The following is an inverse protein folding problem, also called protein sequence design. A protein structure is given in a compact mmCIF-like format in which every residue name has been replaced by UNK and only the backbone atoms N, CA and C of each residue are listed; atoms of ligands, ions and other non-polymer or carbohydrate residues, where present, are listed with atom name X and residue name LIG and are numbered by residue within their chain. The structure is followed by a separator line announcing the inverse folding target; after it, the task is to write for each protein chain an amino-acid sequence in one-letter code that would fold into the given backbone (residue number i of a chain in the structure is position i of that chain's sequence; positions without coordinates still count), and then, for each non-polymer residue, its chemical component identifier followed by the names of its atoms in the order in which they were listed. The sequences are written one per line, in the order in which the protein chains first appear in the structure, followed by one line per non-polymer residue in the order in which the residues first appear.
data_IF_117865982273
#
_entry.id   IF_117865982273
#
_cell.length_a   1.000
_cell.length_b   1.000
_cell.length_c   1.000
_cell.angle_alpha   90.00
_cell.angle_beta   90.00
_cell.angle_gamma   90.00
#
_symmetry.space_group_name_H-M   'P 1'
#
loop_
_entity.id
_entity.type
_entity.pdbx_description
1 polymer ?
#
# COMPACT_ATOMS: atom_id res chain seq x y z
N UNK A 1 -23.48 23.05 42.30
CA UNK A 1 -23.17 22.48 40.95
C UNK A 1 -21.48 22.63 40.42
N UNK A 2 -20.35 21.91 40.98
CA UNK A 2 -19.29 21.76 40.31
C UNK A 2 -19.62 21.14 38.81
N UNK A 3 -19.23 22.45 37.41
CA UNK A 3 -18.88 21.77 36.17
C UNK A 3 -18.05 21.45 36.21
N UNK A 4 -17.41 19.79 35.65
CA UNK A 4 -15.82 19.42 35.62
C UNK A 4 -16.18 19.77 34.20
N UNK A 5 -15.26 20.31 33.52
CA UNK A 5 -14.94 20.18 32.32
C UNK A 5 -13.94 19.35 31.91
N UNK A 6 -14.05 18.44 31.37
CA UNK A 6 -13.21 17.47 30.53
C UNK A 6 -12.72 18.01 29.11
N UNK A 7 -11.13 18.23 29.41
CA UNK A 7 -10.55 18.35 28.70
C UNK A 7 -10.57 17.75 27.96
N UNK A 8 -10.96 17.76 26.89
CA UNK A 8 -10.22 16.72 25.68
C UNK A 8 -8.89 16.50 25.15
N UNK A 9 -8.13 16.21 25.56
CA UNK A 9 -6.87 16.58 24.79
C UNK A 9 -6.94 15.88 23.69
N UNK A 10 -7.06 15.97 22.39
CA UNK A 10 -6.78 15.84 21.12
C UNK A 10 -5.31 15.06 21.11
N UNK A 11 -4.80 14.16 21.48
CA UNK A 11 -3.04 13.93 20.72
C UNK A 11 -2.75 13.71 19.14
N UNK A 12 -2.77 15.51 18.80
CA UNK A 12 -2.50 14.52 17.37
C UNK A 12 -1.18 13.66 17.24
N UNK A 13 -1.11 12.62 17.19
CA UNK A 13 -0.04 11.88 16.15
C UNK A 13 0.65 12.30 14.94
N UNK A 14 1.21 13.17 15.22
CA UNK A 14 2.11 13.42 13.52
C UNK A 14 2.83 11.93 13.23
N UNK A 15 2.23 11.36 12.38
CA UNK A 15 3.12 10.07 12.20
C UNK A 15 4.48 10.82 10.95
N UNK A 16 5.67 11.20 11.19
CA UNK A 16 6.49 11.38 10.88
C UNK A 16 7.20 9.45 9.89
N UNK A 17 6.36 9.99 8.75
CA UNK A 17 6.55 8.62 7.87
C UNK A 17 6.17 8.75 6.66
N UNK A 18 7.08 7.95 5.24
CA UNK A 18 6.62 8.15 3.99
C UNK A 18 4.83 8.35 3.89
N UNK A 19 4.56 9.68 2.85
CA UNK A 19 3.23 10.18 2.49
C UNK A 19 2.41 8.97 1.57
N UNK A 20 1.79 8.25 2.70
CA UNK A 20 0.87 7.16 2.50
C UNK A 20 -0.83 7.32 2.39
N UNK A 21 -1.51 7.88 1.04
CA UNK A 21 -2.92 8.19 0.97
C UNK A 21 -3.39 6.80 0.46
N UNK A 22 -3.76 6.07 1.07
CA UNK A 22 -5.19 5.45 0.79
C UNK A 22 -6.48 5.38 1.45
N UNK A 23 -7.42 4.78 0.33
CA UNK A 23 -8.95 4.78 0.44
C UNK A 23 -8.79 3.20 -0.24
N UNK A 24 -9.66 2.79 0.83
CA UNK A 24 -10.94 1.74 1.20
C UNK A 24 -12.06 1.55 0.87
N UNK A 25 -12.70 1.22 0.07
CA UNK A 25 -14.18 0.78 -0.26
C UNK A 25 -15.06 -0.26 0.38
N UNK A 26 -14.25 -1.32 1.00
CA UNK A 26 -14.51 -2.30 1.08
C UNK A 26 -13.38 -3.27 2.18
N UNK A 27 -13.62 -3.66 3.50
CA UNK A 27 -12.47 -3.82 4.06
C UNK A 27 -12.94 -5.07 4.89
N UNK A 28 -12.24 -6.22 3.87
CA UNK A 28 -12.62 -7.56 4.36
C UNK A 28 -11.38 -8.65 5.35
N UNK A 29 -12.01 -9.47 6.05
CA UNK A 29 -11.10 -10.23 6.84
C UNK A 29 -9.29 -10.08 6.65
N UNK A 30 -8.83 -9.41 7.34
CA UNK A 30 -7.16 -9.31 7.18
C UNK A 30 -6.19 -10.36 7.20
N UNK A 31 -4.98 -10.53 6.06
CA UNK A 31 -4.55 -11.91 5.83
C UNK A 31 -3.45 -11.54 6.77
N UNK A 32 -3.19 -13.09 7.04
CA UNK A 32 -1.77 -13.55 7.50
C UNK A 32 -0.54 -13.19 7.28
N UNK A 33 0.60 -13.12 7.87
CA UNK A 33 1.85 -13.10 6.91
C UNK A 33 1.71 -14.40 6.46
N UNK A 34 1.71 -15.67 6.29
CA UNK A 34 1.18 -17.02 5.79
C UNK A 34 0.52 -16.59 4.51
N UNK A 35 -0.60 -15.84 3.90
CA UNK A 35 -1.42 -15.99 2.91
C UNK A 35 -0.37 -15.07 2.06
N UNK A 36 -0.02 -15.34 0.57
CA UNK A 36 0.39 -14.67 -0.64
C UNK A 36 0.00 -13.37 -0.83
N UNK A 37 0.55 -12.69 -1.03
CA UNK A 37 0.23 -11.69 -1.71
C UNK A 37 0.99 -11.39 -3.55
N UNK A 38 0.09 -11.17 -4.20
CA UNK A 38 0.76 -10.99 -5.51
C UNK A 38 0.96 -9.24 -5.96
N UNK A 39 2.23 -9.37 -6.57
CA UNK A 39 2.45 -8.00 -6.94
C UNK A 39 2.71 -7.84 -8.56
N UNK A 40 1.86 -7.36 -9.14
CA UNK A 40 1.26 -7.31 -10.49
C UNK A 40 1.63 -5.72 -10.61
N UNK A 41 3.54 -6.04 -11.35
CA UNK A 41 3.39 -4.75 -12.04
C UNK A 41 3.05 -4.07 -13.13
N UNK A 42 3.26 -3.12 -13.87
CA UNK A 42 1.76 -2.49 -15.11
C UNK A 42 2.19 -2.61 -16.61
N UNK A 43 2.77 -4.13 -16.35
CA UNK A 43 2.73 -4.85 -17.63
C UNK A 43 1.48 -6.17 -16.97
N UNK A 44 1.52 -6.62 -16.03
CA UNK A 44 0.91 -7.44 -15.62
C UNK A 44 -0.75 -7.45 -15.32
N UNK A 45 -1.18 -8.16 -16.15
CA UNK A 45 -2.92 -8.17 -16.21
C UNK A 45 -3.63 -8.44 -14.76
N UNK A 46 -4.55 -8.15 -14.49
CA UNK A 46 -5.37 -8.48 -13.03
C UNK A 46 -6.48 -9.33 -13.68
N UNK A 47 -6.43 -10.38 -12.93
CA UNK A 47 -7.40 -11.66 -13.42
C UNK A 47 -8.74 -10.97 -13.00
N UNK A 48 -9.60 -10.78 -14.19
CA UNK A 48 -11.31 -10.71 -14.56
C UNK A 48 -12.21 -10.84 -13.41
N UNK A 49 -12.02 -11.91 -12.61
CA UNK A 49 -12.76 -12.07 -11.69
C UNK A 49 -11.93 -11.73 -10.10
N UNK A 50 -11.19 -10.94 -10.31
CA UNK A 50 -10.90 -10.44 -9.10
C UNK A 50 -11.99 -9.16 -8.33
N UNK A 51 -11.75 -8.44 -7.46
CA UNK A 51 -12.27 -7.26 -6.85
C UNK A 51 -11.80 -6.46 -6.42
N UNK A 52 -11.56 -5.52 -6.84
CA UNK A 52 -10.82 -3.91 -6.70
C UNK A 52 -11.46 -3.91 -5.03
N UNK A 53 -10.70 -3.16 -4.05
CA UNK A 53 -11.27 -3.12 -2.38
C UNK A 53 -10.53 -1.58 -2.03
N UNK A 54 -9.61 -1.22 -3.25
CA UNK A 54 -8.94 -0.30 -2.68
C UNK A 54 -7.72 0.55 -3.33
N UNK A 55 -7.37 1.47 -3.10
CA UNK A 55 -6.05 2.38 -3.72
C UNK A 55 -5.32 2.97 -2.75
N UNK A 56 -4.23 2.85 -3.19
CA UNK A 56 -2.94 3.32 -2.31
C UNK A 56 -1.80 4.42 -2.96
N UNK A 57 -1.65 5.51 -2.45
CA UNK A 57 -0.58 6.52 -3.18
C UNK A 57 0.59 6.59 -1.93
N UNK A 58 1.48 6.45 -2.84
CA UNK A 58 2.98 6.46 -2.05
C UNK A 58 3.66 7.38 -2.50
N UNK A 59 3.64 8.51 -1.50
CA UNK A 59 4.50 9.65 -2.20
C UNK A 59 6.12 10.13 -1.44
N UNK A 60 6.56 11.40 -1.79
CA UNK A 60 7.93 11.90 -1.17
C UNK A 60 7.57 12.78 -0.14
N UNK A 61 8.04 12.18 0.91
CA UNK A 61 8.29 12.70 2.24
C UNK A 61 9.31 14.41 2.55
N UNK A 62 10.24 14.21 1.47
CA UNK A 62 11.20 15.43 1.69
C UNK A 62 11.93 14.75 2.61
N UNK A 63 11.57 13.91 3.63
CA UNK A 63 12.88 12.85 5.11
C UNK A 63 13.18 11.67 4.77
N UNK A 64 12.35 10.92 4.19
CA UNK A 64 12.41 9.56 3.95
C UNK A 64 13.41 9.47 2.84
N UNK A 65 14.70 7.84 3.77
CA UNK A 65 15.29 7.32 2.56
C UNK A 65 14.76 6.35 2.19
N UNK A 66 13.93 5.50 2.60
CA UNK A 66 12.79 4.09 2.81
C UNK A 66 12.11 4.52 1.51
N UNK A 67 12.28 4.83 0.34
CA UNK A 67 11.59 5.11 -0.36
C UNK A 67 11.99 4.24 -2.27
N UNK A 68 12.47 3.05 -2.11
CA UNK A 68 12.53 2.54 -3.49
C UNK A 68 11.37 1.71 -3.18
N UNK A 69 11.61 1.15 -4.73
CA UNK A 69 10.26 0.53 -5.84
C UNK A 69 9.85 -0.91 -4.38
N UNK A 70 10.81 -1.31 -4.24
CA UNK A 70 10.57 -2.63 -3.25
C UNK A 70 9.96 -2.65 -1.97
N UNK A 71 10.80 -1.50 -1.06
CA UNK A 71 10.21 -1.47 -0.07
C UNK A 71 8.72 -0.27 -0.13
N UNK A 72 8.60 0.25 -1.19
CA UNK A 72 7.37 0.63 -1.26
C UNK A 72 6.20 -0.55 -1.63
N UNK A 73 6.10 -1.60 -2.26
CA UNK A 73 5.68 -2.70 -2.20
C UNK A 73 5.65 -3.15 -1.02
N UNK A 74 6.72 -3.37 -0.80
CA UNK A 74 6.46 -4.13 1.30
C UNK A 74 5.22 -3.41 1.90
N UNK A 75 5.58 -1.90 2.05
CA UNK A 75 4.65 -1.44 2.37
C UNK A 75 3.25 -1.63 1.98
N UNK A 76 3.15 -1.63 0.88
CA UNK A 76 1.44 -1.69 0.05
C UNK A 76 1.33 -3.24 0.47
N UNK A 77 2.52 -4.04 0.59
CA UNK A 77 1.36 -5.72 0.97
C UNK A 77 0.88 -5.42 2.49
N UNK A 78 2.10 -4.88 2.93
CA UNK A 78 1.41 -4.75 4.40
C UNK A 78 -0.33 -3.94 4.84
N UNK A 79 -0.21 -2.83 4.45
CA UNK A 79 -1.75 -2.45 3.83
C UNK A 79 -2.70 -3.32 3.01
N UNK A 80 -1.94 -3.91 2.37
CA UNK A 80 -2.91 -4.70 1.66
C UNK A 80 -3.80 -6.31 2.30
N UNK A 81 -2.56 -6.57 3.13
CA UNK A 81 -3.02 -7.55 4.34
C UNK A 81 -4.11 -7.03 5.08
N UNK A 82 -3.86 -5.81 5.45
CA UNK A 82 -4.42 -5.53 6.62
C UNK A 82 -6.32 -5.22 6.30
N UNK A 83 -6.00 -5.19 5.01
CA UNK A 83 -7.70 -4.94 4.42
C UNK A 83 -8.39 -5.72 3.31
N UNK A 84 -7.23 -7.33 3.66
CA UNK A 84 -7.61 -8.43 3.13
C UNK A 84 -7.61 -9.00 1.75
N UNK A 85 -6.64 -7.84 0.78
CA UNK A 85 -6.06 -7.95 -0.46
C UNK A 85 -5.44 -9.06 -0.75
N UNK A 86 -5.30 -9.81 -1.41
CA UNK A 86 -3.88 -10.58 -2.07
C UNK A 86 -3.47 -9.99 -3.25
N UNK A 87 -3.46 -9.06 -3.73
CA UNK A 87 -3.24 -8.14 -5.20
C UNK A 87 -3.09 -7.08 -4.99
N UNK A 88 -1.96 -6.85 -5.09
CA UNK A 88 -1.09 -5.23 -5.25
C UNK A 88 -0.73 -5.11 -6.34
N UNK A 89 -1.80 -3.73 -7.33
CA UNK A 89 -1.83 -3.96 -8.77
C UNK A 89 -1.16 -2.45 -8.74
N UNK A 90 0.44 -2.47 -9.32
CA UNK A 90 0.94 -0.70 -9.70
C UNK A 90 0.43 -0.36 -11.09
N UNK A 91 -0.19 0.60 -10.68
CA UNK A 91 -1.16 1.25 -12.03
C UNK A 91 -0.23 2.88 -12.05
N UNK A 92 0.64 3.37 -11.62
CA UNK A 92 0.97 4.22 -11.74
C UNK A 92 2.87 4.24 -11.32
N UNK A 93 3.78 4.46 -11.81
CA UNK A 93 5.00 4.31 -11.45
C UNK A 93 5.82 5.73 -11.80
N UNK A 94 6.42 6.43 -10.78
CA UNK A 94 7.72 7.50 -11.27
C UNK A 94 9.09 7.49 -10.71
N UNK A 95 9.96 7.12 -11.58
CA UNK A 95 11.30 6.83 -11.09
C UNK A 95 11.56 7.95 -10.17
N UNK A 96 12.77 7.73 -9.80
CA UNK A 96 13.72 9.01 -8.88
C UNK A 96 14.35 9.85 -9.97
N UNK A 97 14.34 11.22 -9.86
CA UNK A 97 15.30 11.65 -10.54
C UNK A 97 16.53 12.58 -9.96
N UNK A 98 17.30 13.62 -10.54
CA UNK A 98 18.19 14.20 -10.12
C UNK A 98 17.77 16.20 -9.92
N UNK A 99 16.63 16.21 -10.77
CA UNK A 99 16.19 17.16 -10.70
C UNK A 99 14.55 17.49 -9.90
N UNK A 100 14.29 16.04 -9.39
CA UNK A 100 13.21 16.21 -8.74
C UNK A 100 13.01 15.37 -7.34
N UNK A 101 11.87 14.63 -7.31
CA UNK A 101 12.38 13.72 -5.86
C UNK A 101 13.02 12.52 -6.44
N UNK A 102 13.96 12.42 -4.79
CA UNK A 102 15.14 10.82 -5.03
C UNK A 102 14.42 9.40 -4.61
N UNK A 103 13.07 9.77 -4.75
CA UNK A 103 11.87 8.26 -4.00
C UNK A 103 11.20 8.38 -5.27
N UNK A 104 11.01 6.47 -5.41
CA UNK A 104 10.05 6.09 -6.26
C UNK A 104 8.84 6.81 -5.80
N UNK A 105 7.70 7.05 -6.67
CA UNK A 105 6.44 7.32 -6.15
C UNK A 105 5.60 6.37 -6.79
N UNK A 106 5.06 5.36 -6.72
CA UNK A 106 3.86 4.44 -7.01
C UNK A 106 2.30 5.05 -6.56
N UNK A 107 1.33 4.58 -7.22
CA UNK A 107 -0.06 4.32 -7.18
C UNK A 107 0.14 3.10 -7.14
N UNK A 108 -1.20 2.23 -6.59
CA UNK A 108 -1.45 0.47 -6.43
C UNK A 108 -2.69 0.28 -6.10
N UNK A 109 -3.54 -0.60 -6.75
CA UNK A 109 -4.79 -0.70 -6.89
C UNK A 109 -5.05 -1.92 -5.90
N UNK A 110 -5.79 -2.05 -4.74
CA UNK A 110 -5.82 -3.64 -4.25
C UNK A 110 -6.95 -4.05 -4.44
N UNK A 111 -6.99 -5.31 -4.56
CA UNK A 111 -7.60 -6.61 -5.13
C UNK A 111 -7.52 -8.11 -4.50
N UNK A 112 -9.09 -8.30 -3.98
CA UNK A 112 -9.47 -9.48 -3.50
C UNK A 112 -9.28 -11.06 -4.75
N UNK A 113 -9.10 -11.67 -4.74
CA UNK A 113 -8.64 -12.89 -6.22
C UNK A 113 -9.36 -14.16 -4.76
N UNK A 114 -9.94 -14.54 -5.81
CA UNK A 114 -10.15 -16.12 -4.74
C UNK A 114 -9.48 -17.46 -5.66
N UNK A 115 -8.79 -17.16 -6.50
CA UNK A 115 -7.89 -17.97 -7.11
C UNK A 115 -6.52 -18.34 -7.01
N UNK A 116 -5.49 -18.83 -6.79
CA UNK A 116 -4.00 -19.05 -6.41
C UNK A 116 -3.67 -17.92 -7.14
N UNK A 117 -2.84 -17.20 -6.04
CA UNK A 117 -2.09 -15.90 -6.69
C UNK A 117 -0.96 -16.17 -7.15
N UNK A 118 -0.39 -17.61 -6.76
CA UNK A 118 1.23 -17.53 -6.73
C UNK A 118 1.44 -17.84 -8.68
N UNK A 119 -0.42 -18.33 -9.08
CA UNK A 119 0.36 -18.74 -10.30
C UNK A 119 0.09 -17.54 -11.31
N UNK A 120 -0.04 -16.25 -10.79
CA UNK A 120 -0.14 -14.94 -11.52
C UNK A 120 1.27 -14.71 -12.13
N UNK A 121 1.38 -14.22 -13.51
CA UNK A 121 2.48 -13.33 -14.10
C UNK A 121 2.58 -12.30 -13.27
N UNK A 122 3.94 -12.15 -12.13
CA UNK A 122 4.23 -11.33 -11.15
C UNK A 122 5.11 -10.82 -10.56
N UNK A 123 6.14 -9.23 -10.44
CA UNK A 123 7.01 -9.27 -10.20
C UNK A 123 7.29 -9.87 -8.69
N UNK A 124 8.78 -9.81 -8.71
CA UNK A 124 9.35 -10.84 -7.48
C UNK A 124 10.31 -9.40 -6.80
N UNK A 125 9.84 -9.52 -5.36
CA UNK A 125 10.22 -8.56 -4.57
C UNK A 125 11.15 -9.46 -4.69
N UNK A 126 12.67 -8.51 -4.73
CA UNK A 126 13.66 -8.74 -3.86
C UNK A 126 14.24 -8.70 -2.73
N UNK A 127 14.43 -9.77 -2.26
CA UNK A 127 15.06 -9.85 -0.47
C UNK A 127 16.35 -9.61 -0.44
N UNK A 128 17.12 -8.55 -0.51
CA UNK A 128 18.45 -8.29 -0.03
C UNK A 128 18.97 -8.96 1.42
#
# INVERSE_FOLDING_TARGET
MRKLLLGISTLLLVSCGASIKSSFTEQLKPLTIENKVAFLDMENNVPENSKKIGTAKFGDTGFSTDCDFNTNLIKARNLARENGANIVKVIEKKEPSILGSSCYRIKVDFYFYNGDVTKLSQYQIQIN
#
